data_IF_609168169883
#
_entry.id   IF_609168169883
#
_cell.length_a   1.000
_cell.length_b   1.000
_cell.length_c   1.000
_cell.angle_alpha   90.00
_cell.angle_beta   90.00
_cell.angle_gamma   90.00
#
_symmetry.space_group_name_H-M   'P 1'
#
loop_
_entity.id
_entity.type
_entity.pdbx_description
1 polymer ?
#
# COMPACT_ATOMS: atom_id res chain seq x y z
N UNK A 1 4.49 -2.99 14.38
CA UNK A 1 3.78 -3.79 14.15
C UNK A 1 1.72 -3.43 14.58
N UNK A 2 2.15 -2.66 15.28
CA UNK A 2 1.18 -2.16 16.45
C UNK A 2 0.28 -1.38 15.24
N UNK A 3 0.88 -0.70 14.31
CA UNK A 3 0.49 0.36 13.96
C UNK A 3 -1.22 0.24 12.69
N UNK A 4 -1.13 -0.55 12.55
CA UNK A 4 -2.19 -1.04 12.01
C UNK A 4 -3.63 -2.46 12.54
N UNK A 5 -3.31 -2.62 13.61
CA UNK A 5 -4.49 -3.24 14.32
C UNK A 5 -5.28 -2.19 14.69
N UNK A 6 -6.53 -3.16 14.70
CA UNK A 6 -8.16 -2.63 15.05
C UNK A 6 -9.03 -2.30 13.57
N UNK A 7 -9.46 -1.26 13.71
CA UNK A 7 -10.27 -0.59 12.44
C UNK A 7 -9.73 0.15 11.55
N UNK A 8 -9.43 -0.35 10.13
CA UNK A 8 -8.77 0.75 9.26
C UNK A 8 -10.27 0.57 8.33
N UNK A 9 -10.41 2.53 8.04
CA UNK A 9 -10.91 2.62 7.26
C UNK A 9 -10.61 2.93 5.90
N UNK A 10 -11.27 2.29 4.55
CA UNK A 10 -11.00 2.84 3.47
C UNK A 10 -11.92 3.85 3.02
N UNK A 11 -10.95 5.25 2.34
CA UNK A 11 -11.87 6.40 2.52
C UNK A 11 -12.31 6.31 1.32
N UNK A 12 -13.58 6.95 0.54
CA UNK A 12 -14.26 7.25 -0.71
C UNK A 12 -13.42 8.53 -1.23
N UNK A 13 -13.18 8.91 -2.58
CA UNK A 13 -12.79 10.09 -2.67
C UNK A 13 -13.96 11.06 -3.16
N UNK A 14 -14.43 11.75 -2.53
CA UNK A 14 -16.12 13.06 -2.91
C UNK A 14 -15.86 13.37 -4.13
N UNK A 15 -16.24 13.44 -5.30
CA UNK A 15 -16.40 14.29 -6.25
C UNK A 15 -17.57 15.67 -6.20
N UNK A 16 -17.23 16.35 -7.26
CA UNK A 16 -18.71 17.27 -7.26
C UNK A 16 -19.22 16.65 -8.47
N UNK A 17 -20.82 17.25 -8.85
CA UNK A 17 -21.21 17.37 -10.10
C UNK A 17 -20.12 17.19 -11.25
N UNK A 18 -19.36 18.41 -11.87
CA UNK A 18 -18.82 18.42 -13.05
C UNK A 18 -17.55 17.29 -12.43
N UNK A 19 -17.29 16.50 -11.63
CA UNK A 19 -16.44 15.65 -11.61
C UNK A 19 -15.01 15.47 -11.24
N UNK A 20 -15.20 17.26 -10.70
CA UNK A 20 -13.95 17.63 -9.71
C UNK A 20 -13.76 17.09 -8.60
N UNK A 21 -12.55 16.82 -7.84
CA UNK A 21 -12.42 16.67 -6.39
C UNK A 21 -12.94 17.65 -5.57
N UNK A 22 -14.19 16.74 -4.26
CA UNK A 22 -14.30 17.32 -3.72
C UNK A 22 -13.67 17.49 -2.05
N UNK A 23 -12.33 18.35 -1.94
CA UNK A 23 -11.90 18.37 -1.14
C UNK A 23 -12.32 19.07 0.60
N UNK A 24 -13.97 19.57 0.16
CA UNK A 24 -14.29 19.96 1.10
C UNK A 24 -15.19 18.78 2.27
N UNK A 25 -15.81 18.32 1.42
CA UNK A 25 -16.35 16.52 1.60
C UNK A 25 -15.35 15.91 2.30
N UNK A 26 -14.15 15.82 1.74
CA UNK A 26 -13.11 14.98 1.80
C UNK A 26 -12.16 14.96 3.41
N UNK A 27 -12.34 16.18 3.37
CA UNK A 27 -12.06 16.92 4.98
C UNK A 27 -12.88 16.42 5.86
N UNK A 28 -14.40 16.70 6.20
CA UNK A 28 -15.45 16.38 6.76
C UNK A 28 -15.29 14.86 7.00
N UNK A 29 -15.03 14.00 5.62
CA UNK A 29 -15.16 12.84 5.67
C UNK A 29 -14.01 11.94 6.81
N UNK A 30 -12.55 12.90 6.55
CA UNK A 30 -11.74 12.30 7.70
C UNK A 30 -11.75 12.45 9.24
N UNK A 31 -12.42 13.55 9.29
CA UNK A 31 -12.77 14.14 10.59
C UNK A 31 -13.66 13.30 11.27
N UNK A 32 -14.94 13.07 10.27
CA UNK A 32 -16.00 12.26 11.19
C UNK A 32 -15.57 10.72 11.10
N UNK A 33 -14.88 10.03 10.59
CA UNK A 33 -14.16 8.53 10.69
C UNK A 33 -13.03 8.83 12.09
N UNK A 34 -12.18 9.49 11.91
CA UNK A 34 -11.42 9.51 12.57
C UNK A 34 -11.67 10.10 14.58
N UNK A 35 -12.50 11.00 14.29
CA UNK A 35 -13.46 11.29 15.69
C UNK A 35 -14.63 9.99 15.93
N UNK A 36 -14.56 8.87 15.28
CA UNK A 36 -15.24 8.12 15.41
C UNK A 36 -14.34 6.85 15.81
N UNK A 37 -12.99 7.12 16.10
CA UNK A 37 -12.34 6.28 16.65
C UNK A 37 -11.49 4.70 15.63
N UNK A 38 -11.20 5.43 14.42
CA UNK A 38 -10.94 4.43 13.60
C UNK A 38 -9.48 4.50 13.56
N UNK A 39 -8.66 3.19 13.95
CA UNK A 39 -7.35 2.78 13.99
C UNK A 39 -6.37 3.49 12.78
N UNK A 40 -6.60 3.32 11.46
CA UNK A 40 -6.05 4.00 10.93
C UNK A 40 -6.56 4.27 9.44
N UNK A 41 -6.12 4.83 8.35
CA UNK A 41 -7.06 5.58 7.30
C UNK A 41 -6.21 4.47 6.04
N UNK A 42 -6.94 4.67 4.75
CA UNK A 42 -6.58 3.88 3.36
C UNK A 42 -6.67 4.46 2.85
N UNK A 43 -6.00 5.27 2.04
CA UNK A 43 -6.11 6.34 0.94
C UNK A 43 -5.83 5.71 -0.73
N UNK A 44 -6.42 6.32 -1.30
CA UNK A 44 -6.30 5.59 -3.07
C UNK A 44 -6.93 4.02 -2.72
N UNK A 45 -7.55 3.62 -2.35
CA UNK A 45 -7.39 1.93 -2.24
C UNK A 45 -8.10 2.12 -3.49
N UNK A 46 -9.25 0.81 -3.41
CA UNK A 46 -10.37 0.31 -4.70
C UNK A 46 -11.75 1.51 -4.27
N UNK A 47 -12.01 1.54 -3.19
CA UNK A 47 -12.77 2.06 -3.01
C UNK A 47 -12.82 3.79 -3.10
N UNK A 48 -11.53 4.00 -2.53
CA UNK A 48 -11.05 5.80 -3.39
C UNK A 48 -11.23 6.04 -4.77
N UNK A 49 -11.86 5.08 -5.55
CA UNK A 49 -11.63 5.27 -7.17
C UNK A 49 -10.30 5.52 -7.74
N UNK A 50 -9.23 4.82 -7.02
CA UNK A 50 -7.80 5.46 -7.51
C UNK A 50 -7.33 4.89 -9.39
N UNK A 51 -8.24 4.43 -9.67
CA UNK A 51 -8.22 3.92 -10.87
C UNK A 51 -8.81 4.81 -12.03
N UNK A 52 -9.87 5.99 -11.24
CA UNK A 52 -10.10 6.95 -12.01
C UNK A 52 -9.57 8.21 -12.34
N UNK A 53 -8.57 7.87 -11.01
CA UNK A 53 -7.71 9.26 -10.58
C UNK A 53 -6.80 9.57 -12.09
N UNK A 54 -6.11 10.66 -12.59
CA UNK A 54 -4.92 11.04 -12.65
C UNK A 54 -3.95 10.99 -11.89
N UNK A 55 -2.44 10.79 -11.98
CA UNK A 55 -1.14 10.97 -11.09
C UNK A 55 -1.64 12.34 -11.01
N UNK A 56 -1.84 13.60 -11.23
CA UNK A 56 -2.26 14.94 -10.41
C UNK A 56 -2.87 14.77 -9.66
N UNK A 57 -4.01 14.26 -9.57
CA UNK A 57 -5.21 14.52 -8.84
C UNK A 57 -4.77 13.11 -7.33
N UNK A 58 -3.90 11.97 -8.09
CA UNK A 58 -3.86 11.36 -7.05
C UNK A 58 -2.92 11.82 -5.87
N UNK A 59 -1.59 12.68 -6.27
CA UNK A 59 -0.86 13.17 -5.50
C UNK A 59 -1.77 14.43 -4.44
N UNK A 60 -2.77 15.20 -5.45
CA UNK A 60 -3.73 16.31 -4.57
C UNK A 60 -4.36 15.61 -3.43
N UNK A 61 -5.07 14.26 -3.94
CA UNK A 61 -5.80 13.51 -3.06
C UNK A 61 -4.73 13.30 -1.59
N UNK A 62 -4.05 12.01 -2.61
CA UNK A 62 -2.71 12.14 -0.86
C UNK A 62 -2.05 13.48 0.31
N UNK A 63 -1.67 14.56 -0.83
CA UNK A 63 -1.42 15.40 0.16
C UNK A 63 -2.63 16.17 1.21
N UNK A 64 -4.25 15.99 0.51
CA UNK A 64 -4.86 16.72 1.33
C UNK A 64 -5.39 15.67 2.03
N UNK A 65 -5.55 14.12 2.18
CA UNK A 65 -5.38 13.58 2.95
C UNK A 65 -4.69 13.52 4.85
N UNK A 66 -2.83 14.01 4.09
CA UNK A 66 -2.17 14.12 5.28
C UNK A 66 -2.36 15.04 5.81
N UNK A 67 -2.51 16.43 5.18
CA UNK A 67 -2.96 17.71 5.58
C UNK A 67 -3.97 17.55 6.78
N UNK A 68 -5.55 17.00 6.44
CA UNK A 68 -6.77 16.67 6.74
C UNK A 68 -6.71 15.85 8.38
N UNK A 69 -5.31 14.64 7.77
CA UNK A 69 -5.07 13.75 9.23
C UNK A 69 -4.81 14.26 10.41
N UNK A 70 -3.63 14.95 9.95
CA UNK A 70 -2.32 15.77 10.84
C UNK A 70 -1.65 15.08 11.68
N UNK A 71 -1.53 13.80 11.46
CA UNK A 71 -0.67 12.71 12.15
C UNK A 71 -1.79 12.02 13.48
N UNK A 72 -3.03 12.44 13.46
CA UNK A 72 -3.94 11.67 14.08
C UNK A 72 -3.96 10.21 14.31
N UNK A 73 -3.83 9.52 12.97
CA UNK A 73 -3.59 8.11 12.85
C UNK A 73 -2.56 7.61 11.72
N UNK A 74 -2.68 6.84 11.62
CA UNK A 74 -1.54 6.38 10.71
C UNK A 74 -1.96 6.02 9.45
N UNK A 75 -1.55 6.48 8.09
CA UNK A 75 -2.32 6.13 6.65
C UNK A 75 -1.57 5.23 6.03
N UNK A 76 -2.39 4.14 5.36
CA UNK A 76 -1.79 3.41 4.87
C UNK A 76 -2.30 4.10 2.94
N UNK A 77 -1.33 3.87 2.27
CA UNK A 77 -1.70 4.57 1.02
C UNK A 77 -1.88 3.12 0.05
N UNK A 78 -2.73 3.24 -1.17
CA UNK A 78 -2.97 2.44 -2.02
C UNK A 78 -2.30 2.64 -3.40
N UNK A 79 -1.07 1.86 -3.57
CA UNK A 79 -0.06 1.52 -4.70
C UNK A 79 -0.17 0.39 -5.69
N UNK A 80 -0.29 -0.20 -6.24
CA UNK A 80 -0.73 -0.99 -7.03
C UNK A 80 -1.38 -1.31 -8.31
N UNK A 81 -0.74 -2.40 -9.31
CA UNK A 81 -1.51 -2.48 -10.71
C UNK A 81 -0.81 -4.00 -10.93
N UNK A 82 -1.16 -4.05 -12.12
CA UNK A 82 -1.05 -5.23 -13.27
C UNK A 82 0.60 -5.28 -14.00
N UNK A 83 1.22 -4.11 -14.09
CA UNK A 83 2.70 -3.65 -14.33
C UNK A 83 3.66 -3.03 -13.61
N UNK A 84 4.16 -3.98 -13.35
CA UNK A 84 5.78 -4.02 -12.11
C UNK A 84 6.28 -2.91 -12.31
N UNK A 85 6.76 -2.59 -13.33
CA UNK A 85 7.17 -1.10 -14.00
C UNK A 85 6.83 -0.21 -13.49
N UNK A 86 5.42 -0.04 -14.26
CA UNK A 86 4.94 1.09 -13.56
C UNK A 86 4.24 1.20 -12.17
N UNK A 87 4.43 0.39 -11.46
CA UNK A 87 4.32 0.48 -9.78
C UNK A 87 5.29 0.73 -9.35
N UNK A 88 6.47 0.26 -9.80
CA UNK A 88 7.85 0.83 -9.15
C UNK A 88 7.76 2.12 -9.42
N UNK A 89 7.93 2.56 -10.36
CA UNK A 89 8.15 3.85 -11.04
C UNK A 89 7.32 4.78 -10.25
N UNK A 90 6.22 4.31 -9.80
CA UNK A 90 4.95 5.44 -9.14
C UNK A 90 5.43 5.41 -7.78
N UNK A 91 5.85 3.97 -7.04
CA UNK A 91 6.24 4.08 -5.66
C UNK A 91 7.73 5.43 -5.62
N UNK A 92 8.81 5.04 -6.32
CA UNK A 92 10.03 5.97 -6.57
C UNK A 92 9.44 7.66 -6.60
N UNK A 93 8.48 7.64 -7.51
CA UNK A 93 8.11 9.17 -7.54
C UNK A 93 6.76 10.10 -7.12
N UNK A 94 7.04 9.48 -5.68
CA UNK A 94 5.75 9.33 -4.29
C UNK A 94 6.30 9.82 -3.32
N UNK A 95 6.17 10.81 -3.11
CA UNK A 95 6.29 11.34 -1.40
C UNK A 95 6.03 10.65 -0.37
N UNK A 96 6.76 10.20 0.68
CA UNK A 96 6.12 9.10 1.44
C UNK A 96 6.53 9.65 2.92
N UNK A 97 6.01 10.96 3.13
CA UNK A 97 6.43 11.87 4.48
C UNK A 97 4.65 11.72 4.70
N UNK A 98 4.71 11.24 6.24
CA UNK A 98 3.29 11.06 6.60
C UNK A 98 2.32 9.29 6.22
N UNK A 99 3.13 9.23 5.38
CA UNK A 99 2.66 7.29 4.99
C UNK A 99 3.38 6.43 5.96
N UNK A 100 2.37 5.48 6.39
CA UNK A 100 2.84 4.67 7.43
C UNK A 100 3.08 3.01 6.41
N UNK A 101 2.44 2.84 5.58
CA UNK A 101 2.47 2.06 4.66
C UNK A 101 1.89 1.85 3.34
N UNK A 102 2.07 1.15 1.99
CA UNK A 102 1.41 0.48 1.48
C UNK A 102 0.36 -0.66 0.88
N UNK A 103 -0.22 -0.43 0.75
CA UNK A 103 -1.20 -1.34 0.18
C UNK A 103 -1.22 -1.15 -0.83
N UNK A 104 -1.34 -2.87 -1.37
CA UNK A 104 -0.90 -2.77 -3.33
C UNK A 104 -1.57 -4.14 -2.99
N UNK A 105 -2.27 -4.10 -4.10
CA UNK A 105 -3.33 -5.26 -4.98
C UNK A 105 -2.26 -5.79 -5.85
N UNK A 106 -3.13 -7.29 -5.77
CA UNK A 106 -1.92 -8.35 -6.78
C UNK A 106 -2.07 -8.41 -8.28
N UNK A 107 -1.48 -8.03 -9.18
CA UNK A 107 -1.65 -7.83 -10.20
C UNK A 107 -2.85 -8.55 -10.92
N UNK A 108 -3.86 -7.47 -11.26
CA UNK A 108 -4.89 -8.21 -12.01
C UNK A 108 -5.32 -8.21 -13.72
N UNK A 109 -5.90 -8.75 -13.89
CA UNK A 109 -6.30 -9.26 -15.23
C UNK A 109 -5.45 -9.97 -16.00
N UNK A 110 -3.92 -9.78 -16.52
CA UNK A 110 -2.89 -10.59 -16.61
C UNK A 110 -2.64 -11.83 -16.44
N UNK A 111 -3.31 -12.23 -14.94
CA UNK A 111 -3.13 -13.36 -14.13
C UNK A 111 -1.88 -14.46 -14.23
N UNK A 112 -0.86 -13.54 -13.82
CA UNK A 112 0.43 -14.00 -13.53
C UNK A 112 0.43 -15.53 -12.91
N UNK A 113 1.51 -16.07 -12.73
CA UNK A 113 1.80 -17.05 -11.99
C UNK A 113 2.30 -16.56 -10.61
N UNK A 114 2.71 -17.83 -9.56
CA UNK A 114 2.18 -17.92 -8.05
C UNK A 114 4.01 -17.15 -7.85
N UNK A 115 5.03 -18.11 -8.99
CA UNK A 115 6.48 -17.24 -8.95
C UNK A 115 6.61 -15.40 -10.03
N UNK A 116 5.69 -15.17 -10.53
CA UNK A 116 5.38 -13.79 -11.11
C UNK A 116 4.90 -13.18 -10.31
N UNK A 117 3.70 -13.55 -9.31
CA UNK A 117 3.01 -12.45 -8.09
C UNK A 117 4.82 -12.21 -7.17
N UNK A 118 5.32 -13.34 -6.76
CA UNK A 118 7.01 -12.93 -6.42
C UNK A 118 7.52 -12.21 -6.35
N UNK A 119 7.76 -12.31 -7.50
CA UNK A 119 8.72 -11.63 -8.47
C UNK A 119 8.66 -9.87 -8.28
N UNK A 120 6.62 -9.83 -8.54
CA UNK A 120 6.35 -8.23 -8.10
C UNK A 120 6.33 -7.70 -7.33
N UNK A 121 5.88 -8.81 -6.45
CA UNK A 121 6.32 -8.27 -4.77
C UNK A 121 7.22 -7.81 -4.59
N UNK A 122 8.51 -8.62 -4.76
CA UNK A 122 9.65 -8.23 -4.43
C UNK A 122 10.32 -6.88 -5.06
N UNK A 123 10.07 -7.16 -6.57
CA UNK A 123 10.57 -5.58 -7.09
C UNK A 123 9.47 -4.51 -6.62
N UNK A 124 8.55 -4.43 -5.95
CA UNK A 124 8.17 -3.27 -5.42
C UNK A 124 8.76 -3.01 -4.12
N UNK A 125 9.06 -4.23 -3.46
CA UNK A 125 9.49 -4.25 -2.42
C UNK A 125 10.75 -3.40 -2.18
N UNK A 126 11.75 -3.63 -3.41
CA UNK A 126 12.71 -3.09 -2.72
C UNK A 126 12.72 -1.73 -3.22
N UNK A 127 11.86 -1.44 -3.93
CA UNK A 127 11.52 0.04 -4.23
C UNK A 127 10.76 0.86 -3.12
N UNK A 128 10.27 0.36 -2.62
CA UNK A 128 9.61 1.04 -1.12
C UNK A 128 10.22 1.50 -0.44
N UNK A 129 10.07 2.35 0.54
CA UNK A 129 11.02 2.99 1.61
C UNK A 129 9.57 2.45 2.48
N UNK A 130 8.55 2.22 2.66
CA UNK A 130 7.54 1.91 3.48
C UNK A 130 7.25 0.41 3.90
N UNK A 131 6.70 -0.35 4.33
CA UNK A 131 6.24 -1.63 4.72
C UNK A 131 5.38 -1.59 3.26
N UNK A 132 5.11 -2.51 2.75
CA UNK A 132 3.78 -3.34 1.98
C UNK A 132 3.09 -4.23 2.33
N UNK A 133 1.36 -3.87 2.24
CA UNK A 133 0.57 -4.56 2.66
C UNK A 133 -0.14 -5.33 1.51
N UNK A 134 0.00 -6.79 1.71
CA UNK A 134 -0.55 -7.44 0.41
C UNK A 134 -1.97 -7.70 0.55
N UNK A 135 -2.27 -6.92 -0.71
CA UNK A 135 -3.89 -6.74 -1.09
C UNK A 135 -4.13 -8.25 -2.34
N UNK A 136 -4.97 -9.12 -1.55
CA UNK A 136 -5.22 -10.37 -2.16
C UNK A 136 -7.23 -10.35 -2.41
N UNK A 137 -8.08 -9.89 -3.28
CA UNK A 137 -8.90 -9.78 -3.85
C UNK A 137 -9.23 -10.49 -4.85
N UNK A 138 -9.49 -11.87 -4.88
CA UNK A 138 -9.61 -12.55 -5.90
C UNK A 138 -10.86 -12.54 -6.64
N UNK A 139 -12.00 -12.04 -6.57
CA UNK A 139 -13.28 -11.91 -6.79
C UNK A 139 -12.94 -10.54 -8.38
N UNK A 140 -11.82 -9.61 -8.00
CA UNK A 140 -11.68 -8.47 -8.73
C UNK A 140 -10.38 -8.75 -9.49
N UNK A 141 -9.17 -9.27 -8.71
CA UNK A 141 -8.44 -9.83 -9.75
C UNK A 141 -8.26 -10.74 -11.28
N UNK A 142 -9.15 -11.67 -10.29
CA UNK A 142 -9.08 -12.75 -11.20
C UNK A 142 -7.84 -13.79 -11.39
N UNK A 143 -6.83 -13.56 -10.39
CA UNK A 143 -5.60 -13.89 -9.68
C UNK A 143 -5.85 -14.12 -8.22
N UNK A 144 -5.54 -15.60 -7.38
CA UNK A 144 -5.50 -15.82 -6.12
C UNK A 144 -4.35 -15.74 -5.79
N UNK A 145 -3.44 -15.10 -4.34
CA UNK A 145 -2.19 -15.29 -4.08
C UNK A 145 -2.49 -16.50 -3.02
N UNK A 146 -1.66 -17.51 -2.92
CA UNK A 146 -1.78 -18.80 -2.26
C UNK A 146 -1.20 -18.48 -0.94
N UNK A 147 -1.33 -19.20 -0.14
CA UNK A 147 -1.04 -19.19 1.43
C UNK A 147 0.77 -19.47 1.33
N UNK A 148 0.95 -20.02 0.56
CA UNK A 148 2.61 -20.67 0.16
C UNK A 148 3.09 -19.40 -0.33
N UNK A 149 2.31 -18.77 -1.15
CA UNK A 149 3.09 -17.47 -2.19
C UNK A 149 3.03 -16.19 -1.03
N UNK A 150 1.91 -16.54 -0.07
CA UNK A 150 2.09 -15.60 0.84
C UNK A 150 3.56 -15.37 1.82
N UNK A 151 3.37 -17.01 2.53
CA UNK A 151 4.56 -17.50 3.32
C UNK A 151 5.47 -16.98 2.81
N UNK A 152 6.13 -17.66 1.36
CA UNK A 152 7.42 -16.72 0.51
C UNK A 152 7.79 -15.77 0.96
N UNK A 153 6.67 -14.50 0.40
CA UNK A 153 6.99 -13.27 0.75
C UNK A 153 7.19 -12.61 2.43
N UNK A 154 6.49 -13.30 2.76
CA UNK A 154 6.57 -12.81 4.62
C UNK A 154 7.89 -13.10 5.39
N UNK A 155 8.47 -13.78 4.23
CA UNK A 155 10.02 -14.76 4.61
C UNK A 155 11.27 -14.11 4.41
N UNK A 156 10.70 -13.47 3.60
CA UNK A 156 11.42 -12.17 2.56
C UNK A 156 11.89 -11.12 3.11
N UNK A 157 12.82 -11.65 4.52
CA UNK A 157 13.80 -10.00 4.65
C UNK A 157 14.96 -10.17 4.11
N UNK A 158 14.85 -8.94 3.75
CA UNK A 158 15.69 -8.43 2.99
C UNK A 158 16.83 -8.00 4.01
N UNK A 159 17.90 -8.89 4.20
CA UNK A 159 19.23 -9.14 4.75
C UNK A 159 20.31 -8.69 3.35
N UNK A 160 20.41 -7.88 2.91
CA UNK A 160 21.05 -7.94 1.36
C UNK A 160 22.55 -7.48 2.45
N UNK A 161 23.46 -7.94 2.19
CA UNK A 161 25.20 -7.32 1.98
C UNK A 161 25.14 -5.95 0.90
N UNK A 162 26.22 -5.09 1.51
CA UNK A 162 26.73 -3.70 0.78
C UNK A 162 26.96 -4.93 -0.95
N UNK A 163 27.01 -5.72 -0.91
CA UNK A 163 27.05 -6.70 -2.47
C UNK A 163 25.83 -7.16 -3.12
N UNK A 164 24.45 -6.91 -2.74
CA UNK A 164 23.36 -7.21 -3.16
C UNK A 164 22.79 -9.00 -2.93
N UNK A 165 24.03 -9.55 -2.26
CA UNK A 165 23.99 -11.30 -2.08
C UNK A 165 22.94 -11.58 -0.65
N UNK A 166 21.89 -12.64 -1.07
CA UNK A 166 20.98 -13.17 -0.75
C UNK A 166 21.96 -14.36 0.40
N UNK A 167 21.76 -13.97 1.68
CA UNK A 167 21.71 -15.37 2.75
C UNK A 167 20.59 -15.55 3.65
N UNK A 168 20.00 -16.39 3.13
CA UNK A 168 19.28 -17.16 3.79
C UNK A 168 19.70 -17.87 5.16
N UNK A 169 19.06 -17.19 5.92
CA UNK A 169 20.11 -17.41 7.90
C UNK A 169 19.06 -16.73 8.99
N UNK A 170 19.01 -17.60 10.04
CA UNK A 170 18.62 -17.39 11.10
C UNK A 170 18.89 -15.60 11.50
N UNK A 171 17.23 -15.18 11.96
CA UNK A 171 16.86 -13.80 12.74
C UNK A 171 17.83 -13.74 14.00
N UNK A 172 18.82 -12.89 13.41
CA UNK A 172 19.32 -11.94 14.52
C UNK A 172 19.93 -10.96 14.31
N UNK A 173 18.49 -9.97 15.02
CA UNK A 173 18.43 -8.47 15.17
C UNK A 173 20.21 -8.14 15.45
N UNK A 174 20.15 -6.84 13.53
CA UNK A 174 21.85 -6.33 13.97
C UNK A 174 21.19 -5.07 13.39
N UNK A 175 21.03 -4.20 14.22
CA UNK A 175 20.61 -2.36 14.19
C UNK A 175 20.83 -1.74 13.06
N UNK A 176 21.15 -2.69 11.68
CA UNK A 176 21.60 -1.49 10.58
C UNK A 176 20.80 -2.36 9.45
N UNK A 177 20.01 -3.18 9.59
CA UNK A 177 19.05 -3.82 8.61
C UNK A 177 17.70 -2.94 8.78
N UNK A 178 17.38 -2.40 8.02
CA UNK A 178 16.32 -2.10 7.09
C UNK A 178 14.87 -2.95 6.90
N UNK A 179 14.82 -3.59 7.80
CA UNK A 179 14.20 -5.14 7.37
C UNK A 179 12.64 -4.43 6.65
N UNK A 180 12.46 -4.61 5.47
CA UNK A 180 11.31 -4.54 4.85
C UNK A 180 10.26 -5.38 4.89
N UNK A 181 9.29 -5.33 5.74
CA UNK A 181 8.30 -5.96 6.11
C UNK A 181 6.86 -6.05 5.21
N UNK A 182 6.50 -7.46 4.76
CA UNK A 182 5.05 -7.66 4.32
C UNK A 182 4.15 -7.87 5.04
N UNK A 183 2.85 -7.65 5.45
CA UNK A 183 1.47 -7.78 5.91
C UNK A 183 0.69 -8.01 5.21
N UNK A 184 0.11 -8.78 5.25
CA UNK A 184 -1.36 -9.41 4.68
C UNK A 184 -2.87 -8.98 5.07
N UNK A 185 -3.74 -8.41 4.80
CA UNK A 185 -4.79 -7.94 4.31
C UNK A 185 -5.77 -9.27 3.55
N UNK A 186 -6.72 -9.43 4.18
CA UNK A 186 -7.74 -10.13 3.69
C UNK A 186 -9.24 -9.92 3.11
N UNK A 187 -9.90 -9.96 2.44
CA UNK A 187 -10.86 -9.42 2.39
C UNK A 187 -11.85 -10.52 2.07
#
# INVERSE_FOLDING_TARGET
>A
MNAFKGTGVALVTPFHDDQSIDFGSLKKLIDHVVSGGVDYLVVLGTTGEATTLTSSEKKQVLKACLDYNAGRVPVMLGIGGNNTYSVVNEIKNTDFYGVAAILSVSPYYNKPSQEGIVAHYTAIADASPVPIVLYNVPGRTMSNMTASTTLKLSHHQYCGDERGQWKSGTVHANRSCHAKRFFIAFR
#
